data_IF_505676534449
#
_entry.id   IF_505676534449
#
_cell.length_a   1.000
_cell.length_b   1.000
_cell.length_c   1.000
_cell.angle_alpha   90.00
_cell.angle_beta   90.00
_cell.angle_gamma   90.00
#
_symmetry.space_group_name_H-M   'P 1'
#
loop_
_entity.id
_entity.type
_entity.pdbx_description
1 polymer ?
#
# COMPACT_ATOMS: atom_id res chain seq x y z
N UNK A 1 -64.72 38.18 40.61
CA UNK A 1 -65.35 38.00 39.10
C UNK A 1 -64.82 36.80 38.89
N UNK A 2 -65.26 35.62 38.88
CA UNK A 2 -65.60 34.33 37.67
C UNK A 2 -64.05 34.34 36.54
N UNK A 3 -63.65 33.25 36.43
CA UNK A 3 -64.55 31.93 36.53
C UNK A 3 -63.31 30.89 35.56
N UNK A 4 -62.74 29.69 36.45
CA UNK A 4 -63.32 28.32 36.30
C UNK A 4 -63.46 28.01 35.03
N UNK A 5 -62.07 26.83 34.82
CA UNK A 5 -62.57 26.02 33.97
C UNK A 5 -61.05 25.11 33.22
N UNK A 6 -60.78 23.71 32.92
CA UNK A 6 -60.86 23.03 34.04
C UNK A 6 -60.84 21.19 33.14
N UNK A 7 -60.68 20.55 32.78
CA UNK A 7 -60.05 18.99 32.79
C UNK A 7 -59.02 18.84 31.96
N UNK A 8 -58.45 17.81 31.71
CA UNK A 8 -58.19 16.26 32.77
C UNK A 8 -58.24 15.21 31.68
N UNK A 9 -57.57 14.64 32.21
CA UNK A 9 -57.35 12.87 31.26
C UNK A 9 -56.37 12.86 30.12
N UNK A 10 -55.56 11.46 30.08
CA UNK A 10 -55.39 10.68 29.74
C UNK A 10 -54.28 9.79 28.87
N UNK A 11 -53.27 8.84 29.47
CA UNK A 11 -52.82 7.69 30.85
C UNK A 11 -51.97 7.75 30.39
N UNK A 12 -51.11 6.72 31.52
CA UNK A 12 -50.08 6.15 31.19
C UNK A 12 -50.68 4.28 31.66
N UNK A 13 -49.86 3.42 30.53
CA UNK A 13 -50.29 2.13 30.83
C UNK A 13 -48.93 1.14 29.48
N UNK A 14 -48.20 0.60 30.05
CA UNK A 14 -47.96 0.11 31.69
C UNK A 14 -47.33 -1.60 30.58
N UNK A 15 -47.46 -2.55 31.42
CA UNK A 15 -46.79 -4.02 31.12
C UNK A 15 -45.78 -4.11 30.42
N UNK A 16 -44.18 -4.68 30.72
CA UNK A 16 -44.25 -6.09 31.67
C UNK A 16 -43.33 -6.90 31.37
N UNK A 17 -41.99 -7.65 32.21
CA UNK A 17 -42.16 -8.22 31.93
C UNK A 17 -40.76 -8.35 32.94
N UNK A 18 -40.99 -9.05 34.09
CA UNK A 18 -39.51 -9.53 35.14
C UNK A 18 -39.56 -10.99 34.77
N UNK A 19 -38.09 -11.44 34.53
CA UNK A 19 -37.49 -12.68 34.43
C UNK A 19 -35.97 -12.56 35.33
N UNK A 20 -36.15 -12.62 36.57
CA UNK A 20 -34.49 -12.98 37.06
C UNK A 20 -34.44 -14.26 36.83
N UNK A 21 -33.52 -14.63 36.33
CA UNK A 21 -32.88 -15.94 37.05
C UNK A 21 -31.49 -16.15 37.57
N UNK A 22 -31.60 -16.32 38.89
CA UNK A 22 -30.29 -16.95 39.56
C UNK A 22 -29.97 -17.81 38.58
N UNK A 23 -28.51 -17.81 38.27
CA UNK A 23 -28.05 -19.03 37.65
C UNK A 23 -26.50 -18.90 38.94
N UNK A 24 -26.05 -20.56 39.81
CA UNK A 24 -25.12 -20.23 40.05
C UNK A 24 -24.02 -20.45 39.63
N UNK A 25 -22.69 -19.54 40.68
CA UNK A 25 -21.62 -20.12 40.58
C UNK A 25 -21.21 -21.39 40.91
N UNK A 26 -20.40 -21.93 39.82
CA UNK A 26 -19.71 -23.12 40.08
C UNK A 26 -18.33 -22.91 39.78
N UNK A 27 -17.81 -23.10 40.94
CA UNK A 27 -16.14 -23.04 40.82
C UNK A 27 -15.58 -24.25 40.64
N UNK A 28 -14.64 -24.11 39.44
CA UNK A 28 -14.21 -25.55 39.41
C UNK A 28 -12.82 -25.55 39.52
N UNK A 29 -12.14 -25.67 40.80
CA UNK A 29 -10.90 -25.52 41.15
C UNK A 29 -10.44 -26.97 40.52
N UNK A 30 -9.06 -27.03 39.84
CA UNK A 30 -8.19 -27.78 39.41
C UNK A 30 -6.78 -27.05 39.42
N UNK A 31 -6.44 -27.06 40.60
CA UNK A 31 -5.02 -27.14 41.07
C UNK A 31 -4.42 -28.13 40.17
N UNK A 32 -3.33 -28.16 39.54
CA UNK A 32 -2.39 -29.50 39.12
C UNK A 32 -1.18 -28.51 39.07
N UNK A 33 -0.57 -29.12 40.21
CA UNK A 33 1.05 -28.78 40.31
C UNK A 33 2.11 -29.87 39.50
N UNK A 34 2.24 -29.54 38.97
CA UNK A 34 3.37 -30.75 38.06
C UNK A 34 5.10 -29.98 38.63
N UNK A 35 5.15 -29.94 39.86
CA UNK A 35 6.97 -30.43 39.85
C UNK A 35 7.60 -31.45 39.08
N UNK A 36 9.00 -31.60 39.31
CA UNK A 36 10.21 -32.87 38.87
C UNK A 36 10.08 -32.60 37.27
N UNK A 37 11.17 -32.84 37.23
CA UNK A 37 12.13 -32.68 35.52
C UNK A 37 13.43 -32.15 36.04
N UNK A 38 14.01 -32.33 36.66
CA UNK A 38 15.64 -32.30 36.88
C UNK A 38 16.29 -33.45 36.38
N UNK A 39 16.98 -33.63 35.10
CA UNK A 39 17.61 -34.62 34.75
C UNK A 39 18.80 -33.75 33.67
N UNK A 40 20.19 -33.83 34.67
CA UNK A 40 21.22 -33.36 33.99
C UNK A 40 21.61 -34.24 33.72
N UNK A 41 22.55 -34.37 32.33
CA UNK A 41 23.07 -35.68 31.57
C UNK A 41 24.28 -34.87 31.42
N UNK A 42 25.51 -35.05 32.13
CA UNK A 42 26.99 -34.52 31.68
C UNK A 42 27.43 -35.68 30.46
N UNK A 43 28.56 -35.49 30.13
CA UNK A 43 29.76 -35.65 29.19
C UNK A 43 28.79 -37.01 28.45
N UNK A 44 29.21 -36.77 27.23
CA UNK A 44 29.99 -37.72 26.04
C UNK A 44 30.72 -36.70 25.58
N UNK A 45 32.24 -37.48 26.16
CA UNK A 45 33.64 -36.99 26.41
C UNK A 45 34.51 -37.57 25.11
N UNK A 46 34.32 -36.86 24.21
CA UNK A 46 35.87 -36.73 23.13
C UNK A 46 36.11 -37.45 22.60
N UNK A 47 35.82 -37.95 21.37
CA UNK A 47 36.49 -38.25 20.06
C UNK A 47 37.36 -37.93 19.19
N UNK A 48 38.70 -37.33 18.91
CA UNK A 48 39.29 -35.85 18.32
C UNK A 48 39.25 -36.90 16.53
N UNK A 49 39.12 -36.60 15.71
CA UNK A 49 39.86 -36.36 14.59
C UNK A 49 40.75 -35.41 13.75
N UNK A 50 41.61 -35.77 13.91
CA UNK A 50 42.15 -34.87 12.94
C UNK A 50 42.13 -34.83 11.52
N UNK A 51 41.68 -33.69 10.98
CA UNK A 51 41.32 -33.67 9.75
C UNK A 51 41.73 -31.91 9.28
N UNK A 52 42.73 -31.53 9.23
CA UNK A 52 43.72 -30.42 8.82
C UNK A 52 43.14 -30.13 7.14
N UNK A 53 42.20 -29.46 7.22
CA UNK A 53 41.75 -28.79 5.96
C UNK A 53 42.65 -27.26 5.70
N UNK A 54 43.33 -27.29 4.73
CA UNK A 54 43.76 -26.47 4.17
C UNK A 54 42.84 -25.21 4.49
N UNK A 55 43.44 -24.01 4.69
CA UNK A 55 43.17 -22.91 4.23
C UNK A 55 42.96 -21.95 2.49
N UNK A 56 42.13 -22.84 1.83
CA UNK A 56 41.79 -22.84 0.56
C UNK A 56 41.27 -21.34 0.48
N UNK A 57 41.84 -20.43 0.22
CA UNK A 57 41.30 -18.67 -0.37
C UNK A 57 39.93 -19.30 -1.29
N UNK A 58 39.20 -19.23 -1.32
CA UNK A 58 37.93 -19.65 -2.19
C UNK A 58 37.37 -17.93 -2.40
N UNK A 59 38.38 -16.94 -3.01
CA UNK A 59 37.19 -15.60 -3.34
C UNK A 59 36.28 -16.08 -4.37
N UNK A 60 35.31 -16.53 -4.01
CA UNK A 60 34.32 -16.37 -4.71
C UNK A 60 33.27 -15.16 -4.32
N UNK A 61 33.68 -14.29 -5.35
CA UNK A 61 32.52 -13.07 -5.87
C UNK A 61 31.34 -13.51 -5.94
N UNK A 62 30.27 -14.05 -4.78
CA UNK A 62 28.62 -14.24 -5.07
C UNK A 62 28.01 -13.20 -5.50
N UNK A 63 28.40 -12.99 -6.82
CA UNK A 63 27.74 -11.49 -7.47
C UNK A 63 26.24 -11.84 -7.25
N UNK A 64 25.39 -11.16 -6.66
CA UNK A 64 23.99 -11.04 -6.50
C UNK A 64 23.58 -10.49 -7.33
N UNK A 65 23.22 -11.24 -8.61
CA UNK A 65 22.39 -10.46 -10.10
C UNK A 65 21.17 -10.55 -9.45
N UNK A 66 20.50 -9.25 -8.26
CA UNK A 66 19.52 -9.03 -8.10
C UNK A 66 18.98 -8.64 -9.52
N UNK A 67 18.24 -9.85 -10.34
CA UNK A 67 17.30 -9.49 -11.34
C UNK A 67 16.50 -9.08 -10.55
N UNK A 68 16.48 -8.19 -10.17
CA UNK A 68 14.98 -7.04 -10.52
C UNK A 68 14.27 -6.88 -11.70
N UNK A 69 13.44 -8.02 -11.93
CA UNK A 69 12.23 -8.30 -12.81
C UNK A 69 11.43 -6.89 -12.35
N UNK A 70 11.75 -5.49 -12.90
CA UNK A 70 10.87 -4.74 -12.30
C UNK A 70 9.77 -5.33 -14.25
N UNK A 71 8.77 -5.07 -14.20
CA UNK A 71 7.53 -5.40 -15.40
C UNK A 71 7.86 -3.68 -15.73
N UNK A 72 8.45 -3.16 -16.23
CA UNK A 72 8.85 -2.08 -16.61
C UNK A 72 7.23 -1.75 -17.57
N UNK A 73 6.59 -0.65 -16.77
CA UNK A 73 5.67 -0.63 -17.63
C UNK A 73 6.18 0.29 -19.00
N UNK A 74 5.97 -0.37 -20.18
CA UNK A 74 6.51 0.10 -21.48
C UNK A 74 5.10 0.26 -22.21
N UNK A 75 5.23 1.21 -23.16
CA UNK A 75 3.87 2.15 -23.50
C UNK A 75 4.67 3.15 -25.40
N UNK A 76 3.41 3.55 -25.72
CA UNK A 76 4.12 4.52 -27.06
C UNK A 76 5.44 5.01 -26.56
N UNK A 77 6.35 5.41 -27.42
CA UNK A 77 7.27 5.88 -27.54
C UNK A 77 8.65 6.31 -25.78
N UNK A 78 7.49 5.67 -25.01
CA UNK A 78 8.73 5.89 -23.73
C UNK A 78 8.66 4.48 -22.77
N UNK A 79 9.30 4.05 -21.83
CA UNK A 79 9.90 3.09 -20.82
C UNK A 79 9.40 3.47 -19.55
N UNK A 80 8.65 3.26 -18.91
CA UNK A 80 8.92 3.53 -17.11
C UNK A 80 10.09 3.48 -16.76
N UNK A 81 11.36 3.95 -15.93
CA UNK A 81 12.80 3.66 -15.34
C UNK A 81 12.42 3.48 -14.39
N UNK A 82 12.20 4.69 -13.07
CA UNK A 82 12.28 4.62 -11.76
C UNK A 82 10.34 5.77 -10.94
N UNK A 83 10.82 5.68 -9.66
CA UNK A 83 9.57 6.48 -9.97
C UNK A 83 8.99 6.81 -7.77
N UNK A 84 8.11 6.81 -7.34
CA UNK A 84 7.23 6.89 -6.04
C UNK A 84 6.18 7.13 -5.79
N UNK A 85 5.61 6.54 -4.44
CA UNK A 85 4.38 7.26 -3.74
C UNK A 85 4.77 7.85 -2.78
N UNK A 86 4.49 8.88 -2.27
CA UNK A 86 4.29 9.58 -0.75
C UNK A 86 3.10 10.15 -0.34
N UNK A 87 2.96 9.48 0.82
CA UNK A 87 1.41 9.64 1.43
C UNK A 87 1.98 10.53 2.62
N UNK A 88 1.64 11.73 2.59
CA UNK A 88 1.52 12.43 3.67
C UNK A 88 1.11 13.46 4.61
N UNK A 89 0.54 12.76 5.55
CA UNK A 89 -0.67 12.66 6.67
C UNK A 89 -0.77 14.19 6.76
N UNK A 90 -1.57 14.71 7.15
CA UNK A 90 -1.42 16.18 8.41
C UNK A 90 -1.64 15.74 9.36
N UNK A 91 -1.00 17.08 10.23
CA UNK A 91 -1.23 16.82 11.92
C UNK A 91 -2.71 16.58 12.26
N UNK A 92 -3.61 17.27 11.89
CA UNK A 92 -5.05 16.78 12.11
C UNK A 92 -5.73 15.57 12.06
N UNK A 93 -5.24 15.18 10.49
CA UNK A 93 -5.32 12.93 10.88
C UNK A 93 -4.97 12.41 11.80
N UNK A 94 -3.61 12.31 11.85
CA UNK A 94 -3.04 12.11 12.99
C UNK A 94 -3.61 12.18 14.52
N UNK A 95 -3.89 13.53 14.60
CA UNK A 95 -4.41 13.60 15.89
C UNK A 95 -5.71 12.85 16.05
N UNK A 96 -6.49 12.81 14.75
CA UNK A 96 -7.79 12.56 15.03
C UNK A 96 -8.02 11.05 15.10
N UNK A 97 -6.85 10.50 14.22
CA UNK A 97 -6.79 8.84 14.20
C UNK A 97 -6.24 8.56 15.52
N UNK A 98 -5.42 9.46 15.99
CA UNK A 98 -4.81 8.88 17.50
C UNK A 98 -5.97 8.97 18.91
N UNK A 99 -7.18 10.59 18.78
CA UNK A 99 -8.19 10.71 19.72
C UNK A 99 -9.14 9.22 19.05
N UNK A 100 -9.47 8.77 17.71
CA UNK A 100 -10.00 7.53 17.74
C UNK A 100 -9.37 6.37 18.11
N UNK A 101 -7.91 6.21 18.69
CA UNK A 101 -7.00 5.39 19.27
C UNK A 101 -6.63 4.54 18.03
N UNK A 102 -6.45 4.71 17.22
CA UNK A 102 -6.06 4.44 15.89
C UNK A 102 -4.56 4.77 15.64
N UNK A 103 -3.30 3.70 15.43
CA UNK A 103 -1.88 4.11 15.29
C UNK A 103 -1.96 3.66 13.77
N UNK A 104 -0.97 3.82 13.67
CA UNK A 104 -0.77 3.75 11.73
C UNK A 104 0.65 3.29 11.95
N UNK A 105 1.25 2.32 10.96
CA UNK A 105 2.33 1.41 10.83
C UNK A 105 2.13 1.24 9.87
N UNK A 106 3.82 1.47 8.68
CA UNK A 106 4.08 1.26 7.39
C UNK A 106 3.72 -0.61 7.48
N UNK A 107 3.41 -0.99 6.30
CA UNK A 107 3.77 -2.08 5.41
C UNK A 107 5.39 -2.43 4.44
N UNK A 108 5.91 -3.35 4.82
CA UNK A 108 7.05 -2.86 3.98
C UNK A 108 6.49 -3.35 2.33
N UNK A 109 7.31 -2.99 1.58
CA UNK A 109 8.23 -1.90 1.51
C UNK A 109 8.45 -0.75 2.18
N UNK A 110 7.02 -0.26 2.08
CA UNK A 110 6.61 1.25 2.81
C UNK A 110 7.77 1.71 3.95
N UNK A 111 7.69 2.38 4.19
CA UNK A 111 8.91 3.11 5.40
C UNK A 111 7.58 4.85 6.47
N UNK A 112 7.72 4.18 7.51
CA UNK A 112 6.97 5.45 8.07
C UNK A 112 7.74 6.51 8.95
N UNK A 113 7.87 7.69 8.92
CA UNK A 113 8.70 8.42 9.71
C UNK A 113 8.05 9.12 10.79
N UNK A 114 6.49 9.03 11.10
CA UNK A 114 5.75 9.44 12.40
C UNK A 114 4.46 10.73 11.53
N UNK A 115 5.15 11.16 9.96
CA UNK A 115 4.00 12.04 9.36
C UNK A 115 3.93 11.47 8.14
N UNK A 116 4.81 10.40 7.34
CA UNK A 116 4.47 10.22 6.28
C UNK A 116 4.86 8.75 5.60
N UNK A 117 4.07 8.52 4.90
CA UNK A 117 4.39 7.07 4.63
C UNK A 117 5.00 7.02 3.11
N UNK A 118 5.96 6.54 2.94
CA UNK A 118 7.17 6.89 2.01
C UNK A 118 7.25 5.38 1.20
N UNK A 119 6.28 4.98 -0.04
CA UNK A 119 5.49 3.54 -0.56
C UNK A 119 6.50 3.84 -2.01
N UNK A 120 7.61 2.37 -1.28
CA UNK A 120 8.92 1.99 -2.80
C UNK A 120 7.99 2.05 -4.18
N UNK A 121 8.85 1.95 -5.36
CA UNK A 121 8.57 1.96 -6.43
C UNK A 121 9.15 0.73 -7.28
N UNK A 122 9.15 -0.33 -6.54
CA UNK A 122 10.31 -1.85 -6.46
C UNK A 122 9.74 -2.56 -8.08
N UNK A 123 8.54 -2.16 -8.27
CA UNK A 123 7.89 -2.85 -9.82
C UNK A 123 6.59 -2.06 -9.62
N UNK A 124 6.29 -0.30 -10.47
CA UNK A 124 4.79 0.19 -10.29
C UNK A 124 4.82 0.01 -11.90
N UNK A 125 3.24 -0.68 -11.75
CA UNK A 125 2.01 -0.59 -12.52
C UNK A 125 1.75 0.74 -13.15
N UNK A 126 2.43 1.49 -14.31
CA UNK A 126 1.94 2.40 -14.55
C UNK A 126 1.32 2.12 -15.99
N UNK A 127 0.36 3.32 -16.09
CA UNK A 127 -0.58 2.97 -17.23
C UNK A 127 -0.83 4.34 -18.07
N UNK A 128 -0.68 5.25 -19.54
CA UNK A 128 -0.43 5.81 -19.92
C UNK A 128 -1.47 5.60 -20.89
N UNK A 129 -1.70 6.56 -21.72
CA UNK A 129 -2.84 6.84 -23.26
C UNK A 129 -1.95 7.21 -23.98
N UNK A 130 -2.52 6.56 -25.30
CA UNK A 130 -1.79 7.44 -26.16
C UNK A 130 -1.66 9.50 -26.61
N UNK A 131 -2.14 9.73 -26.29
CA UNK A 131 -1.60 11.15 -25.90
C UNK A 131 -0.72 11.15 -24.73
N UNK A 132 -0.02 10.35 -24.27
CA UNK A 132 1.11 10.36 -23.37
C UNK A 132 0.96 10.72 -21.98
N UNK A 133 -0.51 10.68 -21.64
CA UNK A 133 -1.23 10.99 -20.20
C UNK A 133 -1.02 9.67 -19.64
N UNK A 134 -0.34 9.73 -18.01
CA UNK A 134 -0.14 8.91 -17.45
C UNK A 134 -2.13 8.76 -16.42
N UNK A 135 -2.32 7.46 -17.10
CA UNK A 135 -3.91 7.29 -16.26
C UNK A 135 -4.17 6.62 -15.05
N UNK A 136 -3.02 5.54 -14.64
CA UNK A 136 -3.25 5.00 -13.39
C UNK A 136 -1.39 4.76 -12.75
N UNK A 137 -0.99 4.77 -11.81
CA UNK A 137 0.22 4.02 -11.06
C UNK A 137 0.18 3.86 -10.18
N UNK A 138 0.61 2.46 -9.75
CA UNK A 138 0.20 1.44 -8.71
C UNK A 138 2.02 1.87 -7.76
N UNK A 139 1.68 2.03 -6.81
CA UNK A 139 3.01 1.78 -6.02
C UNK A 139 3.01 0.61 -5.12
N UNK A 140 4.16 0.19 -4.28
CA UNK A 140 4.21 -0.99 -3.52
C UNK A 140 4.35 -1.11 -1.99
N UNK A 141 3.82 -1.73 -1.36
CA UNK A 141 3.64 -1.87 0.01
C UNK A 141 2.60 -1.06 0.51
N UNK A 142 2.68 -0.69 1.54
CA UNK A 142 1.15 0.62 2.27
C UNK A 142 1.46 0.36 3.74
N UNK A 143 0.34 0.55 4.08
CA UNK A 143 -0.02 0.45 5.58
C UNK A 143 -0.94 0.06 6.35
N UNK A 144 -0.98 -0.28 7.90
CA UNK A 144 -1.65 -0.75 9.09
C UNK A 144 -2.34 0.07 9.71
N UNK A 145 -3.58 0.34 10.37
CA UNK A 145 -3.92 0.79 10.76
C UNK A 145 -4.07 -0.09 12.16
N UNK A 146 -4.40 0.37 12.97
CA UNK A 146 -4.07 -0.94 14.67
C UNK A 146 -5.37 -0.30 15.70
N UNK A 147 -6.73 -0.46 15.82
CA UNK A 147 -7.01 0.03 16.94
C UNK A 147 -6.46 -0.42 18.56
N UNK A 148 -6.54 0.16 19.29
CA UNK A 148 -6.25 0.43 20.59
C UNK A 148 -7.32 0.17 21.64
N UNK A 149 -8.49 0.23 20.80
CA UNK A 149 -10.11 0.23 21.50
C UNK A 149 -10.61 -1.17 21.38
N UNK A 150 -10.46 -1.24 20.14
CA UNK A 150 -10.65 -2.83 19.73
C UNK A 150 -9.78 -3.54 19.87
N UNK A 151 -9.90 -4.67 21.03
CA UNK A 151 -8.53 -5.37 21.14
C UNK A 151 -7.61 -6.14 19.97
N UNK A 152 -6.48 -5.79 19.77
CA UNK A 152 -5.95 -6.14 18.34
C UNK A 152 -6.69 -6.20 16.76
N UNK A 153 -7.88 -5.16 16.31
CA UNK A 153 -8.19 -4.87 15.41
C UNK A 153 -7.63 -4.11 14.55
N UNK A 154 -6.95 -4.87 13.27
CA UNK A 154 -6.29 -3.92 12.06
C UNK A 154 -7.31 -3.67 10.74
N UNK A 155 -7.05 -2.82 10.07
CA UNK A 155 -7.12 -3.38 8.73
C UNK A 155 -5.46 -2.53 7.50
N UNK A 156 -5.37 -3.76 7.08
CA UNK A 156 -4.00 -3.48 6.08
C UNK A 156 -4.37 -3.13 5.02
N UNK A 157 -3.55 -1.87 4.45
CA UNK A 157 -3.83 -1.57 3.23
C UNK A 157 -2.56 -1.61 2.43
N UNK A 158 -2.81 -2.11 1.39
CA UNK A 158 -1.74 -2.76 0.14
C UNK A 158 -2.37 -2.18 -1.64
N UNK A 159 -1.06 -2.21 -2.24
CA UNK A 159 -1.34 -1.77 -3.70
C UNK A 159 -2.22 -0.73 -4.02
N UNK A 160 -1.33 0.31 -3.07
CA UNK A 160 -2.23 1.82 -3.42
C UNK A 160 -1.85 2.03 -4.65
N UNK A 161 -2.74 2.64 -5.66
CA UNK A 161 -3.05 2.99 -6.93
C UNK A 161 -3.36 4.59 -6.65
N UNK A 162 -3.39 4.92 -7.70
CA UNK A 162 -3.87 6.36 -8.15
C UNK A 162 -4.95 6.08 -9.38
N UNK A 163 -5.94 6.53 -9.48
CA UNK A 163 -6.64 7.06 -10.61
C UNK A 163 -6.70 8.39 -11.00
N UNK A 164 -5.66 8.99 -11.66
CA UNK A 164 -5.61 10.72 -12.25
C UNK A 164 -6.76 11.02 -12.75
N UNK A 165 -7.56 9.86 -13.62
CA UNK A 165 -8.83 10.71 -14.05
C UNK A 165 -9.75 10.55 -13.34
N UNK A 166 -9.86 9.85 -12.33
CA UNK A 166 -10.90 9.70 -11.16
C UNK A 166 -10.96 10.66 -9.99
N UNK A 167 -9.66 11.38 -9.94
CA UNK A 167 -8.48 12.28 -8.96
C UNK A 167 -9.39 10.95 -7.33
N UNK A 168 -9.23 9.88 -7.51
CA UNK A 168 -9.37 9.00 -6.78
C UNK A 168 -8.03 8.17 -6.53
N UNK A 169 -8.17 7.85 -5.15
CA UNK A 169 -7.00 6.57 -4.50
C UNK A 169 -7.14 5.44 -4.23
N UNK A 170 -7.10 4.26 -4.91
CA UNK A 170 -7.87 3.10 -4.18
C UNK A 170 -6.39 2.18 -3.39
N UNK A 171 -6.76 1.15 -2.89
CA UNK A 171 -5.76 0.06 -2.11
C UNK A 171 -6.76 -0.90 -2.15
N UNK A 172 -6.10 -2.08 -1.92
CA UNK A 172 -6.43 -3.31 -1.44
C UNK A 172 -6.70 -3.48 -0.01
N UNK A 173 -8.00 -3.84 0.96
CA UNK A 173 -7.99 -3.89 2.24
C UNK A 173 -7.83 -4.95 2.68
N UNK A 174 -7.07 -5.21 3.75
CA UNK A 174 -7.93 -6.50 4.58
C UNK A 174 -8.14 -6.52 5.79
N UNK A 175 -9.29 -6.29 6.57
CA UNK A 175 -9.48 -6.18 7.72
C UNK A 175 -9.55 -7.45 8.26
N UNK A 176 -9.35 -6.84 9.79
CA UNK A 176 -9.95 -8.03 10.57
C UNK A 176 -10.43 -7.74 12.20
N UNK A 177 -11.75 -7.18 12.08
CA UNK A 177 -11.91 -7.20 13.17
C UNK A 177 -12.95 -7.88 14.31
N UNK A 178 -13.11 -7.24 15.48
CA UNK A 178 -13.11 -8.20 16.43
C UNK A 178 -15.03 -8.28 16.24
N UNK A 179 -15.15 -9.92 16.30
CA UNK A 179 -16.64 -9.35 16.42
C UNK A 179 -17.04 -9.89 18.23
N UNK A 180 -17.89 -8.86 18.99
CA UNK A 180 -17.84 -8.85 19.59
C UNK A 180 -19.26 -10.22 20.51
N UNK A 181 -20.02 -11.01 19.05
CA UNK A 181 -21.19 -11.75 18.82
C UNK A 181 -20.45 -13.00 19.08
N UNK A 182 -19.66 -12.70 18.48
CA UNK A 182 -18.55 -14.41 18.07
C UNK A 182 -16.98 -15.12 19.02
N UNK A 183 -16.54 -13.80 19.41
CA UNK A 183 -15.17 -14.32 20.06
C UNK A 183 -14.39 -14.71 18.71
N UNK A 184 -14.62 -14.31 17.81
CA UNK A 184 -13.74 -14.56 17.18
C UNK A 184 -13.60 -13.20 15.89
N UNK A 185 -12.27 -12.95 15.07
CA UNK A 185 -11.82 -12.10 13.72
C UNK A 185 -12.69 -12.31 12.37
N UNK A 186 -13.61 -11.41 12.54
CA UNK A 186 -14.15 -11.41 11.19
C UNK A 186 -13.18 -10.80 9.99
N UNK A 187 -12.32 -11.42 9.21
CA UNK A 187 -11.93 -10.43 8.09
C UNK A 187 -12.63 -10.47 7.20
N UNK A 188 -12.37 -9.80 6.61
CA UNK A 188 -13.06 -9.23 5.25
C UNK A 188 -11.83 -8.66 4.12
N UNK A 189 -11.94 -8.90 3.16
CA UNK A 189 -10.76 -8.58 1.50
C UNK A 189 -11.46 -8.02 0.85
N UNK A 190 -10.87 -6.52 0.34
CA UNK A 190 -11.80 -5.63 -0.37
C UNK A 190 -11.08 -5.09 -1.20
N UNK A 191 -10.75 -5.57 -2.48
CA UNK A 191 -10.22 -5.53 -3.81
C UNK A 191 -9.90 -4.17 -4.26
N UNK A 192 -9.26 -2.97 -4.43
CA UNK A 192 -9.80 -1.59 -4.98
C UNK A 192 -10.70 -0.88 -4.28
N UNK A 193 -11.00 -0.74 -2.94
CA UNK A 193 -11.83 0.20 -2.59
C UNK A 193 -10.72 1.67 -3.02
N UNK A 194 -11.82 2.47 -3.44
CA UNK A 194 -11.67 3.70 -3.24
C UNK A 194 -11.73 4.24 -2.23
N UNK A 195 -10.44 4.91 -1.51
CA UNK A 195 -10.04 5.26 0.06
C UNK A 195 -10.03 6.44 -0.46
N UNK A 196 -9.33 7.40 -0.65
CA UNK A 196 -9.83 8.72 -0.76
C UNK A 196 -9.86 9.33 -2.02
N UNK A 197 -10.34 10.82 -1.98
CA UNK A 197 -10.52 11.21 -3.32
C UNK A 197 -10.00 12.88 -2.58
N UNK A 198 -9.70 13.65 -3.61
CA UNK A 198 -9.25 14.75 -3.17
C UNK A 198 -8.88 15.90 -4.66
N UNK A 199 -7.74 16.75 -4.84
CA UNK A 199 -7.92 17.98 -5.86
C UNK A 199 -6.59 17.29 -6.44
N UNK A 200 -6.64 17.09 -7.47
CA UNK A 200 -5.20 16.81 -8.69
C UNK A 200 -4.30 18.38 -8.53
N UNK A 201 -2.95 17.93 -8.89
CA UNK A 201 -1.79 18.79 -9.27
C UNK A 201 -0.72 18.55 -9.80
N UNK A 202 0.23 19.44 -10.25
CA UNK A 202 1.12 19.01 -11.00
C UNK A 202 0.52 18.30 -12.70
N UNK A 203 1.64 17.93 -13.45
CA UNK A 203 1.27 17.40 -14.67
C UNK A 203 1.35 15.56 -14.98
N UNK A 204 0.72 15.24 -15.87
CA UNK A 204 0.60 13.55 -16.06
C UNK A 204 0.79 13.48 -17.33
N UNK A 205 1.28 14.09 -17.93
CA UNK A 205 1.21 14.11 -20.01
C UNK A 205 3.40 13.69 -19.75
N UNK A 206 3.34 13.10 -19.88
CA UNK A 206 5.05 12.42 -20.21
C UNK A 206 6.06 12.98 -21.39
N UNK A 207 5.04 13.36 -22.33
CA UNK A 207 5.83 14.85 -23.48
C UNK A 207 5.96 15.69 -22.95
N UNK A 208 4.72 16.11 -22.32
CA UNK A 208 5.26 18.12 -21.87
C UNK A 208 5.61 17.97 -20.79
N UNK A 209 6.23 16.65 -20.10
CA UNK A 209 7.06 17.21 -18.51
C UNK A 209 8.44 16.74 -19.28
N UNK A 210 8.59 16.16 -20.12
CA UNK A 210 10.58 16.01 -20.72
C UNK A 210 10.85 14.46 -19.92
N UNK A 211 9.67 13.29 -19.92
CA UNK A 211 10.13 12.46 -19.50
C UNK A 211 9.85 12.16 -17.65
N UNK A 212 9.56 13.53 -16.85
CA UNK A 212 9.08 13.48 -15.65
C UNK A 212 7.91 14.00 -14.82
N UNK A 213 7.25 12.66 -15.12
CA UNK A 213 5.99 12.74 -14.66
C UNK A 213 5.84 13.62 -12.78
N UNK A 214 5.59 14.47 -12.13
CA UNK A 214 5.11 15.04 -11.00
C UNK A 214 3.35 15.07 -11.03
N UNK A 215 2.75 14.60 -10.34
CA UNK A 215 1.31 15.01 -9.96
C UNK A 215 1.24 14.57 -8.65
N UNK A 216 0.21 15.01 -8.05
CA UNK A 216 -0.31 14.90 -7.10
C UNK A 216 -1.63 15.16 -6.31
N UNK A 217 -2.40 14.72 -5.77
CA UNK A 217 -3.63 14.86 -4.95
C UNK A 217 -3.53 15.26 -3.60
N UNK A 218 -3.77 16.44 -3.76
CA UNK A 218 -4.15 17.15 -2.05
C UNK A 218 -5.59 17.27 -1.89
N UNK A 219 -5.46 17.51 -0.42
CA UNK A 219 -6.66 17.83 0.44
C UNK A 219 -8.12 16.18 0.58
N UNK A 220 -6.65 15.16 0.10
CA UNK A 220 -7.56 13.97 0.64
C UNK A 220 -8.71 13.72 2.01
N UNK A 221 -9.69 13.11 1.10
CA UNK A 221 -10.80 12.87 2.23
C UNK A 221 -10.74 11.27 2.23
N UNK A 222 -11.66 10.92 2.93
CA UNK A 222 -11.90 9.71 2.60
C UNK A 222 -13.49 9.61 1.87
N UNK A 223 -13.47 8.31 1.27
CA UNK A 223 -14.64 8.21 0.35
C UNK A 223 -15.67 7.64 1.20
N UNK A 224 -16.97 7.79 1.27
CA UNK A 224 -18.46 7.79 1.82
C UNK A 224 -18.19 6.07 1.84
N UNK A 225 -18.05 5.61 1.21
CA UNK A 225 -17.80 4.17 1.20
C UNK A 225 -16.48 3.42 2.26
N UNK A 226 -15.22 4.44 2.02
CA UNK A 226 -14.31 3.97 3.05
C UNK A 226 -14.57 4.68 4.24
N UNK A 227 -15.48 5.02 4.70
CA UNK A 227 -15.45 6.01 6.31
C UNK A 227 -16.18 4.29 6.75
N UNK A 228 -17.48 3.69 6.25
CA UNK A 228 -17.83 2.38 7.37
C UNK A 228 -17.33 1.49 6.93
N UNK A 229 -16.67 1.03 5.95
CA UNK A 229 -15.41 0.02 6.08
C UNK A 229 -14.90 0.13 7.21
N UNK A 230 -14.00 1.11 7.15
CA UNK A 230 -12.28 1.24 7.90
C UNK A 230 -13.00 1.44 9.47
N UNK A 231 -14.10 2.50 9.65
CA UNK A 231 -14.95 2.70 10.40
C UNK A 231 -15.24 1.33 11.43
N UNK A 232 -16.04 0.35 11.08
CA UNK A 232 -16.62 -0.89 11.17
C UNK A 232 -15.40 -1.05 11.56
N UNK A 233 -14.21 -2.14 10.64
CA UNK A 233 -13.31 -2.20 11.02
C UNK A 233 -12.60 -2.29 12.19
N UNK A 234 -12.40 -0.91 12.30
CA UNK A 234 -11.33 -0.32 13.70
C UNK A 234 -12.12 -0.25 15.12
N UNK A 235 -13.61 -0.45 14.53
CA UNK A 235 -14.36 -0.46 16.09
C UNK A 235 -14.92 0.99 16.11
N UNK A 236 -14.93 2.02 15.30
CA UNK A 236 -14.75 3.24 15.60
C UNK A 236 -16.51 3.42 15.43
N UNK A 237 -17.27 4.55 16.46
CA UNK A 237 -18.63 4.50 17.03
C UNK A 237 -18.82 5.35 15.39
N UNK A 238 -19.95 4.75 15.18
CA UNK A 238 -20.88 5.53 13.82
C UNK A 238 -20.94 7.26 13.68
N UNK A 239 -20.83 7.59 15.32
CA UNK A 239 -21.34 9.11 15.37
C UNK A 239 -19.91 9.49 14.97
N UNK A 240 -18.99 8.94 15.58
CA UNK A 240 -17.47 9.61 15.59
C UNK A 240 -16.85 9.56 13.54
N UNK A 241 -17.20 8.47 12.91
CA UNK A 241 -17.14 8.35 11.70
C UNK A 241 -17.79 9.35 11.20
N UNK A 242 -18.89 9.35 11.07
CA UNK A 242 -20.35 10.44 10.54
C UNK A 242 -19.56 12.10 10.82
N UNK A 243 -19.14 12.63 12.05
CA UNK A 243 -18.81 13.54 12.53
C UNK A 243 -17.33 14.00 11.90
N UNK A 244 -16.19 13.31 12.02
CA UNK A 244 -14.46 13.56 11.93
C UNK A 244 -14.41 13.20 10.82
N UNK A 245 -14.53 12.25 10.03
CA UNK A 245 -13.97 11.30 9.07
C UNK A 245 -14.21 12.61 7.41
N UNK A 246 -15.14 13.09 7.11
CA UNK A 246 -15.80 13.54 6.32
C UNK A 246 -14.78 14.66 5.95
N UNK A 247 -14.84 15.72 7.45
CA UNK A 247 -14.08 17.04 7.46
C UNK A 247 -12.78 17.44 7.73
N UNK A 248 -12.28 16.16 7.81
CA UNK A 248 -10.23 16.19 8.14
C UNK A 248 -9.80 15.77 6.72
N UNK A 249 -9.13 16.80 6.58
CA UNK A 249 -8.06 17.02 5.17
C UNK A 249 -7.06 15.77 6.08
N UNK A 250 -6.95 14.37 5.04
CA UNK A 250 -6.15 13.21 5.42
C UNK A 250 -4.80 13.64 4.72
N UNK A 251 -4.34 14.84 3.98
CA UNK A 251 -2.98 15.54 3.49
C UNK A 251 -2.95 15.30 2.01
N UNK A 252 -1.87 14.76 1.66
CA UNK A 252 -1.59 14.98 0.04
C UNK A 252 -0.95 13.41 0.11
N UNK A 253 -0.87 12.70 -1.28
CA UNK A 253 -0.31 11.60 -2.14
C UNK A 253 0.64 12.49 -3.25
N UNK A 254 1.67 12.40 -3.05
CA UNK A 254 2.51 12.53 -4.43
C UNK A 254 3.30 11.30 -4.95
N UNK A 255 2.95 11.85 -6.67
CA UNK A 255 3.48 10.88 -7.43
C UNK A 255 4.43 10.99 -7.85
N UNK A 256 5.98 10.38 -8.22
CA UNK A 256 6.96 11.03 -8.79
C UNK A 256 7.34 9.94 -9.85
N UNK A 257 7.31 9.79 -11.13
CA UNK A 257 7.56 8.87 -12.30
C UNK A 257 8.46 9.66 -13.43
N UNK A 258 9.80 8.68 -13.63
CA UNK A 258 10.61 9.32 -14.43
C UNK A 258 10.63 7.57 -15.75
N UNK A 259 10.69 8.08 -16.83
CA UNK A 259 10.52 8.19 -18.20
C UNK A 259 11.30 8.43 -19.45
N UNK A 260 12.17 7.31 -19.92
CA UNK A 260 12.93 7.38 -20.47
C UNK A 260 12.29 6.84 -22.27
N UNK A 261 13.10 8.00 -22.96
CA UNK A 261 12.42 7.30 -24.48
C UNK A 261 12.49 6.53 -24.70
N UNK A 262 12.13 5.44 -25.74
CA UNK A 262 12.11 4.36 -26.52
C UNK A 262 13.38 4.68 -27.23
N UNK A 263 14.52 4.47 -27.27
CA UNK A 263 15.57 4.27 -28.23
C UNK A 263 14.74 3.95 -29.41
N UNK A 264 14.88 5.10 -30.48
CA UNK A 264 14.43 4.34 -32.23
C UNK A 264 14.95 3.48 -32.82
N UNK A 265 14.69 2.42 -32.52
CA UNK A 265 15.42 1.14 -33.45
C UNK A 265 15.52 1.85 -35.09
N UNK A 266 16.59 1.95 -35.49
CA UNK A 266 16.89 2.16 -36.87
C UNK A 266 16.04 1.53 -37.81
N UNK A 267 15.49 1.59 -39.07
CA UNK A 267 14.76 0.94 -39.63
C UNK A 267 15.53 -0.47 -40.34
N UNK A 268 15.40 -1.74 -40.41
CA UNK A 268 15.97 -2.37 -41.07
C UNK A 268 16.78 -1.69 -42.48
N UNK A 269 15.62 -0.95 -43.23
CA UNK A 269 16.25 0.30 -44.39
C UNK A 269 17.24 0.87 -44.41
N UNK A 270 17.27 0.98 -43.08
CA UNK A 270 18.67 1.87 -42.64
C UNK A 270 20.15 1.33 -42.74
N UNK A 271 19.67 0.15 -41.72
CA UNK A 271 21.25 -0.40 -41.92
C UNK A 271 21.72 -0.88 -43.61
N UNK A 272 20.42 -1.40 -43.94
CA UNK A 272 20.54 -2.16 -45.43
C UNK A 272 21.41 -0.67 -46.57
N UNK A 273 20.62 0.48 -45.95
CA UNK A 273 21.28 1.58 -46.80
C UNK A 273 22.81 2.14 -46.94
N UNK A 274 22.72 2.22 -45.76
CA UNK A 274 24.29 2.17 -45.18
C UNK A 274 24.76 1.49 -45.71
N UNK A 275 24.81 -0.16 -45.20
CA UNK A 275 26.06 -1.21 -45.48
C UNK A 275 26.14 -1.04 -47.27
N UNK A 276 24.79 -0.67 -48.13
CA UNK A 276 24.85 -0.66 -49.37
C UNK A 276 26.06 0.85 -49.90
N UNK A 277 26.12 1.76 -48.75
CA UNK A 277 26.89 3.18 -49.42
C UNK A 277 28.39 2.79 -49.07
N UNK A 278 28.46 2.04 -48.32
CA UNK A 278 30.04 1.42 -47.53
C UNK A 278 30.39 0.58 -48.55
N UNK A 279 30.20 -0.27 -49.30
CA UNK A 279 29.68 -1.07 -50.12
C UNK A 279 30.23 -0.69 -52.14
N UNK A 280 29.60 0.62 -51.93
CA UNK A 280 29.41 1.09 -53.16
C UNK A 280 30.60 1.97 -53.11
N UNK A 281 31.49 2.59 -52.00
CA UNK A 281 32.79 3.36 -52.19
C UNK A 281 33.73 2.60 -52.01
N UNK A 282 33.52 1.34 -51.21
CA UNK A 282 34.60 0.04 -51.51
C UNK A 282 34.80 -0.17 -52.92
N UNK A 283 33.86 -0.41 -53.69
CA UNK A 283 33.88 -0.99 -55.23
C UNK A 283 34.75 0.20 -55.94
N UNK A 284 34.30 1.66 -56.15
CA UNK A 284 34.76 2.63 -56.76
C UNK A 284 35.84 3.07 -56.12
N UNK A 285 36.38 2.51 -55.09
CA UNK A 285 37.96 2.77 -54.47
C UNK A 285 38.45 1.67 -55.18
N UNK A 286 38.41 0.73 -55.30
CA UNK A 286 38.32 -0.80 -55.94
C UNK A 286 38.84 -0.47 -57.45
N UNK A 287 37.75 -0.13 -58.03
CA UNK A 287 38.16 0.59 -59.55
C UNK A 287 39.35 1.63 -60.06
N UNK A 288 38.93 2.22 -58.88
CA UNK A 288 40.14 3.69 -58.87
C UNK A 288 41.39 3.09 -58.97
N UNK A 289 41.84 2.53 -57.93
CA UNK A 289 42.50 1.89 -58.00
C UNK A 289 43.45 0.90 -59.14
N UNK A 290 42.57 0.42 -59.63
CA UNK A 290 43.02 -0.62 -61.00
C UNK A 290 43.14 0.31 -62.26
N UNK A 291 42.50 2.07 -62.12
CA UNK A 291 43.25 2.42 -63.01
C UNK A 291 44.54 3.32 -63.29
N UNK A 292 44.47 3.19 -62.11
CA UNK A 292 45.87 4.36 -61.60
C UNK A 292 47.30 3.02 -61.20
N UNK A 293 47.30 2.10 -62.38
CA UNK A 293 47.83 1.10 -62.02
C UNK A 293 48.25 0.75 -63.81
#
# INVERSE_FOLDING_TARGET
>A
MRASHACDRDRPDAQGARRRHHVKQTACRREHSFQHGMASISNLQERGSNMTIKPLKALMIAAVAAVSCAAQASGPGYTFTDGGAVLTFTSDSLAALNTAGVGVTATAPATFDGAKITMTSDDPRVIWNSNFDVTSLTGFGGFTLTSSTTKGAQVVLSNISLDTASVTVYADVVTSSFSSNFGSYQGKTISKLALFTGTAAGSTNILASGGNVSTSIGNLKLTGTAIPELGNALGVPTFIQQALFPSINFGTIALNGQFAAVPSVPEPSTFALMGMGVGLIALVQARRRRLTR
#
